data_IF_136370963778
#
_entry.id   IF_136370963778
#
_cell.length_a   1.000
_cell.length_b   1.000
_cell.length_c   1.000
_cell.angle_alpha   90.00
_cell.angle_beta   90.00
_cell.angle_gamma   90.00
#
_symmetry.space_group_name_H-M   'P 1'
#
loop_
_entity.id
_entity.type
_entity.pdbx_description
1 polymer ?
#
# COMPACT_ATOMS: atom_id res chain seq x y z
N UNK A 1 -9.16 -9.79 2.39
CA UNK A 1 -9.70 -9.31 1.59
C UNK A 1 -10.74 -8.20 1.77
N UNK A 2 -10.98 -7.33 2.73
CA UNK A 2 -11.13 -6.12 3.05
C UNK A 2 -11.14 -4.84 2.81
N UNK A 3 -9.83 -4.62 2.51
CA UNK A 3 -9.36 -3.83 1.73
C UNK A 3 -9.79 -3.41 0.19
N UNK A 4 -9.69 -4.23 -0.66
CA UNK A 4 -9.59 -4.00 -2.13
C UNK A 4 -11.24 -4.12 -2.22
N UNK A 5 -12.46 -4.70 -1.52
CA UNK A 5 -14.03 -4.64 -1.14
C UNK A 5 -14.18 -2.88 -0.87
N UNK A 6 -13.61 -2.81 -0.04
CA UNK A 6 -13.60 -1.26 0.23
C UNK A 6 -13.25 -0.05 -0.94
N UNK A 7 -12.25 -0.68 -1.38
CA UNK A 7 -11.77 0.36 -2.53
C UNK A 7 -12.80 0.47 -3.86
N UNK A 8 -13.16 -0.87 -4.34
CA UNK A 8 -14.53 -0.83 -5.06
C UNK A 8 -15.70 -0.48 -5.18
N UNK A 9 -16.30 -0.47 -3.13
CA UNK A 9 -17.31 0.48 -3.28
C UNK A 9 -16.98 2.18 -2.70
N UNK A 10 -16.16 2.36 -2.02
CA UNK A 10 -15.78 3.61 -2.12
C UNK A 10 -15.38 4.52 -3.79
N UNK A 11 -15.09 3.63 -4.36
CA UNK A 11 -14.51 4.17 -5.72
C UNK A 11 -13.03 4.80 -5.79
N UNK A 12 -11.93 5.01 -4.58
CA UNK A 12 -10.78 5.40 -4.19
C UNK A 12 -10.22 4.48 -2.98
N UNK A 13 -8.99 4.54 -3.20
CA UNK A 13 -7.47 4.14 -1.68
C UNK A 13 -7.85 5.74 -1.70
N UNK A 14 -8.48 5.32 -0.30
CA UNK A 14 -8.30 6.78 0.78
C UNK A 14 -7.18 7.12 1.74
N UNK A 15 -6.35 8.32 0.89
CA UNK A 15 -5.53 8.82 1.56
C UNK A 15 -5.68 8.26 3.31
N UNK A 16 -4.39 8.55 3.93
CA UNK A 16 -3.59 8.75 5.23
C UNK A 16 -3.38 9.60 5.88
N UNK A 17 -4.62 10.20 7.02
CA UNK A 17 -4.62 11.43 7.51
C UNK A 17 -3.77 11.72 8.66
N UNK A 18 -3.59 10.52 9.25
CA UNK A 18 -3.10 10.51 10.76
C UNK A 18 -1.73 10.70 10.29
N UNK A 19 -1.24 11.78 11.02
CA UNK A 19 0.03 11.84 10.80
C UNK A 19 1.19 11.91 11.92
N UNK A 20 0.60 11.49 12.79
CA UNK A 20 1.03 11.03 14.50
C UNK A 20 1.11 9.21 14.22
N UNK A 21 0.78 9.00 13.05
CA UNK A 21 0.70 7.50 13.49
C UNK A 21 1.14 6.31 12.49
N UNK A 22 0.38 7.04 11.26
CA UNK A 22 0.28 6.39 9.83
C UNK A 22 0.83 6.84 8.81
N UNK A 23 1.16 7.94 8.72
CA UNK A 23 1.28 9.22 8.16
C UNK A 23 2.60 10.11 8.07
N UNK A 24 3.78 9.59 8.49
CA UNK A 24 5.05 10.65 8.88
C UNK A 24 5.59 10.83 7.76
N UNK A 25 5.08 10.84 6.24
CA UNK A 25 5.02 11.36 5.48
C UNK A 25 4.26 13.07 5.11
N UNK A 26 3.55 13.17 5.88
CA UNK A 26 2.56 13.96 6.43
C UNK A 26 0.95 13.05 5.45
N UNK A 27 -0.24 13.97 5.28
CA UNK A 27 -1.43 13.36 4.70
C UNK A 27 -1.10 13.03 3.28
N UNK A 28 -1.39 11.81 2.71
CA UNK A 28 -1.57 11.14 1.50
C UNK A 28 -1.69 9.78 1.42
N UNK A 29 -1.65 9.23 0.03
CA UNK A 29 -1.51 7.73 -0.38
C UNK A 29 -0.14 7.23 -0.35
N UNK A 30 0.10 6.37 0.15
CA UNK A 30 1.34 5.70 0.04
C UNK A 30 1.59 4.41 -1.03
N UNK A 31 2.52 4.61 -1.47
CA UNK A 31 3.00 3.43 -2.73
C UNK A 31 4.16 2.59 -2.24
N UNK A 32 4.64 1.70 -3.36
CA UNK A 32 5.71 1.30 -3.64
C UNK A 32 5.80 0.64 -5.05
N UNK A 33 7.18 0.48 -5.38
CA UNK A 33 7.37 -0.27 -6.21
C UNK A 33 7.85 -1.58 -6.54
N UNK A 34 8.10 -2.10 -4.86
CA UNK A 34 7.35 -3.53 -4.66
C UNK A 34 6.63 -4.22 -4.89
N UNK A 35 6.99 -5.53 -6.37
CA UNK A 35 5.71 -5.98 -7.26
C UNK A 35 5.26 -7.09 -6.45
N UNK A 36 4.17 -7.43 -6.91
CA UNK A 36 3.47 -8.70 -6.33
C UNK A 36 4.73 -10.52 -6.44
N UNK A 37 5.37 -9.68 -6.86
CA UNK A 37 6.74 -11.06 -7.20
C UNK A 37 7.26 -11.08 -6.02
N UNK A 38 7.56 -10.24 -5.26
CA UNK A 38 8.46 -10.14 -3.95
C UNK A 38 7.06 -10.66 -3.04
N UNK A 39 8.43 -11.29 -1.56
CA UNK A 39 7.96 -12.66 -1.18
C UNK A 39 6.91 -11.33 0.04
N UNK A 40 5.46 -11.87 0.71
CA UNK A 40 4.74 -11.54 1.48
C UNK A 40 5.53 -10.61 2.87
N UNK A 41 6.40 -11.27 2.87
CA UNK A 41 7.51 -10.58 3.81
C UNK A 41 8.05 -9.52 3.67
N UNK A 42 8.54 -10.07 2.59
CA UNK A 42 9.11 -8.22 2.03
C UNK A 42 8.32 -7.40 1.85
N UNK A 43 7.06 -7.33 1.71
CA UNK A 43 6.32 -6.41 1.39
C UNK A 43 5.77 -6.05 2.84
N UNK A 44 5.66 -6.82 3.29
CA UNK A 44 5.19 -6.15 4.82
C UNK A 44 6.18 -5.64 5.93
N UNK A 45 7.26 -6.25 5.62
CA UNK A 45 8.39 -5.06 6.13
C UNK A 45 9.00 -3.90 5.52
N UNK A 46 8.25 -3.47 4.25
CA UNK A 46 8.69 -2.78 3.68
C UNK A 46 7.47 -1.41 4.02
N UNK A 47 6.14 -2.46 4.03
CA UNK A 47 5.07 -1.09 4.11
C UNK A 47 4.90 -0.89 6.04
N UNK A 48 5.39 -2.10 6.76
CA UNK A 48 4.88 -1.53 8.06
C UNK A 48 6.57 -1.64 9.06
N UNK A 49 6.76 -0.32 8.95
CA UNK A 49 8.24 -0.56 10.05
C UNK A 49 8.20 -1.31 11.42
N UNK A 50 9.29 -1.66 11.66
CA UNK A 50 9.51 -2.25 13.19
C UNK A 50 9.35 -3.52 13.57
N UNK A 51 8.87 -4.13 14.70
CA UNK A 51 8.49 -5.31 14.80
C UNK A 51 6.96 -5.97 14.75
N UNK A 52 6.00 -4.84 14.03
CA UNK A 52 4.87 -5.21 13.86
C UNK A 52 4.59 -5.99 12.36
N UNK A 53 4.66 -5.70 11.93
CA UNK A 53 5.01 -6.36 10.40
C UNK A 53 4.73 -7.73 10.42
N UNK A 54 5.16 -9.02 11.19
CA UNK A 54 4.61 -10.19 11.57
C UNK A 54 3.26 -10.11 11.28
N UNK A 55 2.48 -8.85 12.52
CA UNK A 55 1.34 -9.09 12.56
C UNK A 55 0.24 -8.47 11.70
N UNK A 56 0.84 -7.99 10.47
CA UNK A 56 0.43 -7.69 9.21
C UNK A 56 0.52 -8.21 7.76
N UNK A 57 1.04 -9.65 8.08
CA UNK A 57 1.23 -10.67 6.73
C UNK A 57 -0.27 -10.20 5.97
N UNK A 58 -1.10 -10.72 6.73
CA UNK A 58 -2.58 -10.77 6.35
C UNK A 58 -2.95 -9.74 5.58
N UNK A 59 -2.50 -8.24 5.91
CA UNK A 59 -2.56 -7.04 4.81
C UNK A 59 -1.64 -7.56 3.98
N UNK A 60 -1.35 -8.23 3.24
CA UNK A 60 -0.97 -8.26 1.88
C UNK A 60 -1.24 -9.53 1.18
N UNK A 61 -2.40 -9.60 1.21
CA UNK A 61 -3.39 -10.83 0.60
C UNK A 61 -3.40 -10.23 -0.56
N UNK A 62 -3.34 -9.41 -1.02
CA UNK A 62 -3.95 -8.60 -2.09
C UNK A 62 -3.01 -7.24 -2.73
N UNK A 63 -2.51 -7.40 -3.85
CA UNK A 63 -1.46 -5.75 -4.46
C UNK A 63 -2.31 -5.24 -5.57
N UNK A 64 -2.32 -3.97 -5.33
CA UNK A 64 -3.03 -3.04 -6.13
C UNK A 64 -2.01 -2.49 -7.14
N UNK A 65 -1.83 -2.72 -8.32
CA UNK A 65 -1.03 -1.60 -9.28
C UNK A 65 -2.09 -0.82 -9.83
N UNK A 66 -1.39 0.16 -9.54
CA UNK A 66 -1.67 2.06 -9.74
C UNK A 66 -1.07 2.37 -10.88
N UNK A 67 -1.16 2.97 -11.69
CA UNK A 67 -0.52 3.93 -12.71
C UNK A 67 -1.12 5.34 -12.56
N UNK A 68 -0.11 5.79 -10.99
CA UNK A 68 0.17 7.05 -10.81
C UNK A 68 1.44 7.62 -10.93
N UNK A 69 1.43 9.73 -10.26
CA UNK A 69 2.17 10.20 -10.50
C UNK A 69 2.31 10.12 -8.50
N UNK A 70 3.43 9.82 -8.23
CA UNK A 70 4.32 9.74 -6.60
C UNK A 70 5.77 10.11 -6.34
N UNK A 71 6.00 10.82 -5.52
CA UNK A 71 7.11 11.23 -5.10
C UNK A 71 7.87 10.45 -3.87
N UNK A 72 9.17 10.13 -3.98
CA UNK A 72 9.86 9.53 -3.23
C UNK A 72 9.82 10.29 -2.04
N UNK A 73 9.72 9.60 -0.72
CA UNK A 73 9.68 9.71 0.43
C UNK A 73 10.71 9.88 1.20
N UNK A 74 11.20 10.50 2.15
CA UNK A 74 12.48 10.60 2.53
C UNK A 74 13.04 9.33 3.79
N UNK A 75 13.04 8.05 2.99
CA UNK A 75 13.03 7.37 3.93
C UNK A 75 14.08 6.17 3.28
N UNK A 76 14.66 5.55 3.66
CA UNK A 76 15.44 4.00 3.46
C UNK A 76 15.09 2.92 2.90
N UNK A 77 12.97 3.04 2.80
CA UNK A 77 12.65 1.94 2.53
C UNK A 77 11.91 2.17 1.14
N UNK A 78 11.37 1.25 0.85
CA UNK A 78 10.58 1.44 -0.70
C UNK A 78 9.39 2.43 -0.74
N UNK A 79 9.26 3.43 -0.18
CA UNK A 79 7.64 4.61 0.18
C UNK A 79 7.63 5.60 -1.00
N UNK A 80 6.70 5.50 -1.47
CA UNK A 80 6.13 6.54 -2.54
C UNK A 80 5.38 7.24 -1.98
N UNK A 81 4.76 8.52 -2.16
CA UNK A 81 3.29 9.39 -1.52
C UNK A 81 2.68 9.95 -2.98
N UNK A 82 1.68 9.64 -3.03
CA UNK A 82 0.93 10.29 -4.15
C UNK A 82 -0.20 11.22 -2.98
N UNK A 83 0.09 12.78 -3.64
CA UNK A 83 -1.12 13.53 -2.47
C UNK A 83 -2.82 13.37 -2.56
N UNK A 84 -3.69 13.15 -1.55
CA UNK A 84 -4.86 13.11 -2.13
C UNK A 84 -4.97 10.98 -2.01
N UNK A 85 -6.20 11.15 -2.19
CA UNK A 85 -6.69 10.07 -2.64
C UNK A 85 -6.34 9.42 -4.38
N UNK A 86 -6.44 8.45 -4.10
CA UNK A 86 -6.18 7.54 -5.81
C UNK A 86 -7.48 7.23 -6.29
N UNK A 87 -7.94 7.89 -7.18
CA UNK A 87 -9.39 7.09 -8.22
C UNK A 87 -9.34 5.78 -8.45
N UNK A 88 -10.01 5.01 -8.38
CA UNK A 88 -9.87 3.62 -8.80
C UNK A 88 -9.67 3.25 -10.04
N UNK A 89 -10.59 4.49 -10.86
CA UNK A 89 -9.88 4.28 -12.45
C UNK A 89 -8.14 4.44 -12.86
N UNK A 90 -7.66 4.66 -11.76
CA UNK A 90 -5.85 4.65 -12.17
C UNK A 90 -5.78 3.08 -11.73
N UNK A 91 -6.28 2.11 -11.04
CA UNK A 91 -6.08 0.61 -11.14
C UNK A 91 -5.85 0.27 -12.10
N UNK A 92 -4.78 -0.52 -12.36
CA UNK A 92 -4.09 -1.15 -13.47
C UNK A 92 -4.21 -3.11 -14.08
N UNK A 93 -4.27 -3.08 -12.20
CA UNK A 93 -4.36 -4.42 -11.89
C UNK A 93 -4.88 -4.94 -10.20
N UNK A 94 -5.27 -5.83 -10.00
CA UNK A 94 -5.77 -6.26 -9.26
C UNK A 94 -5.38 -7.91 -8.98
N UNK A 95 -4.19 -7.54 -7.63
CA UNK A 95 -3.20 -9.03 -7.72
C UNK A 95 -3.52 -9.96 -6.49
N UNK A 96 -4.43 -11.17 -6.67
CA UNK A 96 -4.99 -11.71 -5.60
C UNK A 96 -3.47 -12.77 -5.14
N UNK A 97 -3.26 -12.99 -3.95
CA UNK A 97 -1.78 -13.09 -3.64
C UNK A 97 -2.36 -15.12 -2.83
N UNK A 98 -2.52 -15.92 -3.40
CA UNK A 98 -2.94 -17.26 -2.68
C UNK A 98 -1.45 -17.56 -2.34
N UNK A 99 -1.83 -18.01 -0.59
CA UNK A 99 -0.74 -18.46 -0.34
C UNK A 99 -0.23 -19.29 -0.64
N UNK A 100 0.88 -19.15 -0.98
CA UNK A 100 2.39 -20.28 -1.18
C UNK A 100 3.55 -19.68 -0.52
N UNK A 101 3.90 -20.32 0.58
CA UNK A 101 5.11 -20.44 0.96
C UNK A 101 5.16 -19.19 1.42
#
# INVERSE_FOLDING_TARGET
MDGMYKIKKSGYIKQSADTKRDARGGVGTYLTKLGPKESRETIAKNNYDGKSWERKMDKTDVAVEVKTTATKCDAKRDVYKHEGDIPNTEIQKYHIRDDKT
#
